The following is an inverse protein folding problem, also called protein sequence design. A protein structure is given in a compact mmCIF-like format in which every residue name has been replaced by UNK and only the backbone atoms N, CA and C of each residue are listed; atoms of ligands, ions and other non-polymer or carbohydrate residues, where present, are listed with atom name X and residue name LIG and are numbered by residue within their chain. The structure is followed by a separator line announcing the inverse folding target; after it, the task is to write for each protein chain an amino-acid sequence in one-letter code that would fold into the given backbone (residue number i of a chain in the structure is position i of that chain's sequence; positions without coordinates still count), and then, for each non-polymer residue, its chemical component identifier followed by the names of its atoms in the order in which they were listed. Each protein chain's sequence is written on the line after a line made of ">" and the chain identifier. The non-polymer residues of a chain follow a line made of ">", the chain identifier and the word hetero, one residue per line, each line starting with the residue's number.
data_IF_734995603543
#
_entry.id   IF_734995603543
#
_cell.length_a   1.000
_cell.length_b   1.000
_cell.length_c   1.000
_cell.angle_alpha   90.00
_cell.angle_beta   90.00
_cell.angle_gamma   90.00
#
_symmetry.space_group_name_H-M   'P 1'
#
loop_
_entity.id
_entity.type
_entity.pdbx_description
1 polymer ?
#
# COMPACT_ATOMS: atom_id res chain seq x y z
N UNK A 1 3.95 -15.88 -48.00
CA UNK A 1 3.54 -15.53 -46.68
C UNK A 1 3.58 -16.72 -45.56
N UNK A 2 2.88 -17.44 -45.85
CA UNK A 2 2.65 -18.59 -44.68
C UNK A 2 3.78 -19.47 -44.18
N UNK A 3 4.48 -19.43 -44.77
CA UNK A 3 5.51 -20.35 -44.95
C UNK A 3 6.44 -19.76 -44.03
N UNK A 4 6.80 -18.57 -44.26
CA UNK A 4 8.20 -17.61 -43.28
C UNK A 4 7.57 -17.03 -42.21
N UNK A 5 6.37 -16.87 -41.81
CA UNK A 5 5.64 -16.59 -40.68
C UNK A 5 5.70 -17.57 -40.01
N UNK A 6 5.69 -18.99 -40.00
CA UNK A 6 5.69 -20.16 -39.46
C UNK A 6 7.38 -20.47 -38.85
N UNK A 7 7.78 -20.56 -39.79
CA UNK A 7 8.88 -20.57 -39.52
C UNK A 7 10.00 -19.62 -38.42
N UNK A 8 9.21 -18.55 -38.94
CA UNK A 8 9.81 -17.18 -37.88
C UNK A 8 9.38 -17.28 -36.20
N UNK A 9 8.41 -17.86 -35.90
CA UNK A 9 7.23 -18.17 -34.28
C UNK A 9 7.77 -19.10 -34.16
N UNK A 10 8.42 -20.74 -34.84
CA UNK A 10 8.86 -21.89 -34.24
C UNK A 10 10.46 -21.43 -33.93
N UNK A 11 11.35 -20.14 -34.73
CA UNK A 11 12.25 -20.29 -34.28
C UNK A 11 12.27 -19.38 -32.88
N UNK A 12 11.07 -18.66 -32.62
CA UNK A 12 10.87 -17.33 -31.32
C UNK A 12 10.43 -18.43 -30.20
N UNK A 13 9.93 -19.61 -30.39
CA UNK A 13 9.66 -20.66 -29.33
C UNK A 13 10.83 -21.55 -28.99
N UNK A 14 11.66 -21.88 -29.81
CA UNK A 14 13.16 -22.69 -30.14
C UNK A 14 14.04 -21.59 -29.01
N UNK A 15 14.37 -20.12 -29.16
CA UNK A 15 14.69 -18.96 -28.24
C UNK A 15 14.52 -19.05 -27.42
N UNK A 16 13.21 -19.49 -26.95
CA UNK A 16 12.52 -19.24 -25.19
C UNK A 16 12.77 -20.76 -24.68
N UNK A 17 12.67 -21.67 -25.09
CA UNK A 17 13.20 -22.54 -24.49
C UNK A 17 14.60 -22.53 -24.09
N UNK A 18 15.72 -22.23 -25.46
CA UNK A 18 17.22 -21.90 -25.05
C UNK A 18 16.78 -20.41 -23.55
N UNK A 19 16.41 -19.87 -24.10
CA UNK A 19 16.23 -18.82 -22.41
C UNK A 19 15.96 -19.38 -21.32
N UNK A 20 15.07 -20.07 -21.14
CA UNK A 20 14.44 -21.14 -19.99
C UNK A 20 15.66 -22.22 -19.77
N UNK A 21 16.42 -22.87 -20.56
CA UNK A 21 17.37 -24.05 -20.31
C UNK A 21 18.47 -22.75 -19.72
N UNK A 22 18.66 -21.81 -19.75
CA UNK A 22 20.03 -20.85 -19.32
C UNK A 22 20.82 -20.86 -20.22
N UNK A 23 20.81 -21.25 -21.50
CA UNK A 23 21.56 -21.35 -22.88
C UNK A 23 20.94 -19.58 -23.39
N UNK A 24 21.56 -18.61 -22.69
CA UNK A 24 21.27 -17.33 -23.22
C UNK A 24 21.50 -16.97 -24.13
N UNK A 25 23.26 -17.50 -24.56
CA UNK A 25 24.00 -17.11 -25.75
C UNK A 25 23.33 -17.56 -27.21
N UNK A 26 23.26 -18.76 -27.10
CA UNK A 26 22.18 -19.43 -28.12
C UNK A 26 21.17 -18.54 -28.81
N UNK A 27 20.34 -18.34 -27.31
CA UNK A 27 18.76 -17.70 -27.33
C UNK A 27 19.02 -16.32 -27.74
N UNK A 28 19.64 -15.21 -27.33
CA UNK A 28 20.81 -14.27 -27.66
C UNK A 28 20.65 -14.23 -29.49
N UNK A 29 21.38 -14.98 -29.82
CA UNK A 29 21.69 -15.43 -31.06
C UNK A 29 20.75 -15.19 -32.42
N UNK A 30 19.66 -16.24 -31.71
CA UNK A 30 18.61 -16.71 -33.19
C UNK A 30 17.62 -15.27 -32.63
N UNK A 31 17.57 -14.21 -31.20
CA UNK A 31 16.64 -13.29 -31.11
C UNK A 31 17.75 -12.10 -31.76
N UNK A 32 18.63 -12.50 -32.28
CA UNK A 32 19.35 -11.11 -32.59
C UNK A 32 18.78 -11.07 -34.31
N UNK A 33 19.14 -12.63 -34.63
CA UNK A 33 18.94 -12.66 -36.70
C UNK A 33 17.35 -12.15 -36.44
N UNK A 34 16.66 -12.61 -35.86
CA UNK A 34 15.12 -11.83 -36.09
C UNK A 34 14.74 -10.83 -36.19
N UNK A 35 15.17 -9.76 -34.89
CA UNK A 35 15.23 -8.53 -34.85
C UNK A 35 15.91 -8.03 -35.93
N UNK A 36 17.22 -8.22 -36.55
CA UNK A 36 17.88 -7.21 -37.26
C UNK A 36 17.18 -7.25 -39.23
N UNK A 37 16.34 -8.85 -38.96
CA UNK A 37 15.70 -8.34 -40.14
C UNK A 37 13.91 -7.25 -40.31
N UNK A 38 14.32 -6.10 -40.96
CA UNK A 38 13.52 -5.15 -41.43
C UNK A 38 12.01 -6.06 -42.07
N UNK A 39 12.03 -6.89 -42.80
CA UNK A 39 10.81 -7.58 -43.38
C UNK A 39 10.09 -8.73 -42.30
N UNK A 40 10.45 -8.97 -41.43
CA UNK A 40 10.20 -9.82 -40.53
C UNK A 40 8.68 -9.51 -39.75
N UNK A 41 7.56 -10.63 -39.94
CA UNK A 41 6.59 -10.21 -38.82
C UNK A 41 6.61 -10.16 -37.37
N UNK A 42 7.70 -11.03 -37.30
CA UNK A 42 7.71 -11.45 -35.59
C UNK A 42 8.97 -10.17 -35.07
N UNK A 43 9.64 -9.62 -35.55
CA UNK A 43 10.33 -8.46 -35.26
C UNK A 43 10.21 -7.94 -33.86
N UNK A 44 9.30 -7.10 -33.71
CA UNK A 44 9.37 -6.70 -32.90
C UNK A 44 9.45 -7.67 -31.24
N UNK A 45 8.66 -8.98 -31.41
CA UNK A 45 9.00 -9.78 -30.58
C UNK A 45 9.96 -9.98 -30.69
N UNK A 46 11.17 -10.30 -31.54
CA UNK A 46 12.19 -11.35 -31.46
C UNK A 46 13.35 -9.72 -30.69
N UNK A 47 12.55 -8.59 -30.94
CA UNK A 47 13.87 -7.58 -30.52
C UNK A 47 12.89 -7.51 -29.00
N UNK A 48 12.11 -7.79 -28.29
CA UNK A 48 11.93 -7.99 -26.85
C UNK A 48 12.08 -8.99 -26.35
N UNK A 49 12.76 -10.36 -27.26
CA UNK A 49 13.14 -11.40 -26.48
C UNK A 49 14.61 -10.77 -26.45
N UNK A 50 15.10 -10.74 -27.17
CA UNK A 50 16.29 -10.02 -26.79
C UNK A 50 17.21 -9.04 -25.93
N UNK A 51 16.13 -8.11 -25.67
CA UNK A 51 15.94 -7.38 -24.49
C UNK A 51 16.30 -8.31 -23.19
N UNK A 52 15.15 -9.27 -22.61
CA UNK A 52 14.96 -9.83 -21.74
C UNK A 52 16.18 -10.84 -21.35
N UNK A 53 16.73 -11.67 -22.74
CA UNK A 53 17.86 -12.22 -22.73
C UNK A 53 19.10 -11.37 -22.25
N UNK A 54 19.37 -10.27 -22.88
CA UNK A 54 20.47 -9.66 -22.77
C UNK A 54 20.54 -9.04 -21.02
N UNK A 55 19.40 -8.70 -20.70
CA UNK A 55 18.94 -8.24 -19.40
C UNK A 55 19.31 -9.36 -18.42
N UNK A 56 18.79 -10.74 -18.87
CA UNK A 56 19.49 -11.75 -18.07
C UNK A 56 20.83 -12.27 -18.02
N UNK A 57 21.74 -11.71 -19.02
CA UNK A 57 23.20 -11.90 -19.23
C UNK A 57 23.61 -11.25 -18.51
N UNK A 58 23.20 -9.61 -17.68
CA UNK A 58 23.97 -8.17 -17.60
C UNK A 58 24.75 -7.48 -18.60
N UNK A 59 23.80 -7.87 -20.14
CA UNK A 59 24.39 -6.91 -20.65
C UNK A 59 23.27 -5.77 -20.65
N UNK A 60 23.53 -4.83 -19.83
CA UNK A 60 22.38 -3.55 -19.84
C UNK A 60 22.42 -2.72 -21.13
N UNK A 61 23.45 -2.60 -22.07
CA UNK A 61 23.55 -2.04 -23.04
C UNK A 61 23.22 -2.67 -24.27
N UNK A 62 23.29 -3.56 -24.38
CA UNK A 62 22.58 -4.50 -25.44
C UNK A 62 21.27 -4.59 -25.50
N UNK A 63 20.89 -4.75 -24.34
CA UNK A 63 19.15 -5.05 -23.42
C UNK A 63 18.39 -3.52 -23.84
N UNK A 64 19.27 -2.51 -23.78
CA UNK A 64 18.66 -1.25 -24.23
C UNK A 64 18.05 -1.13 -25.31
N UNK A 65 19.46 -1.04 -25.93
CA UNK A 65 19.32 -1.17 -27.56
C UNK A 65 18.00 -2.40 -28.35
N UNK A 66 18.03 -3.55 -27.79
CA UNK A 66 16.80 -4.69 -28.45
C UNK A 66 15.54 -4.17 -27.90
N UNK A 67 15.99 -3.44 -26.77
CA UNK A 67 13.87 -2.50 -26.34
C UNK A 67 13.86 -1.81 -27.41
N UNK A 68 15.05 -0.64 -27.42
CA UNK A 68 14.77 0.71 -28.47
C UNK A 68 14.37 0.12 -29.76
N UNK A 69 14.91 -1.00 -30.45
CA UNK A 69 14.21 -1.70 -31.59
C UNK A 69 12.71 -2.01 -31.74
N UNK A 70 12.43 -3.01 -30.42
CA UNK A 70 11.22 -3.03 -30.25
C UNK A 70 10.55 -1.98 -30.37
N UNK A 71 10.69 -0.64 -29.72
CA UNK A 71 9.75 0.45 -30.09
C UNK A 71 9.87 1.15 -30.83
N UNK A 72 10.90 1.18 -31.96
CA UNK A 72 10.99 1.81 -33.37
C UNK A 72 10.25 0.63 -34.04
N UNK A 73 9.79 -0.48 -33.92
CA UNK A 73 8.51 -1.14 -34.64
C UNK A 73 7.43 -0.28 -34.65
N UNK A 74 7.15 0.22 -33.55
CA UNK A 74 5.53 0.58 -32.96
C UNK A 74 4.36 -0.53 -32.97
N UNK A 75 4.99 -1.49 -33.07
CA UNK A 75 3.99 -2.58 -32.65
C UNK A 75 3.38 -2.83 -31.65
N UNK A 76 2.02 -2.45 -31.18
CA UNK A 76 1.19 -1.87 -30.04
C UNK A 76 1.29 -2.57 -28.25
N UNK A 77 1.45 -3.87 -28.72
CA UNK A 77 1.70 -5.36 -27.15
C UNK A 77 3.25 -4.70 -27.61
N UNK A 78 4.04 -5.55 -28.05
CA UNK A 78 5.97 -5.11 -27.76
C UNK A 78 6.44 -4.26 -27.61
N UNK A 79 6.09 -2.64 -27.89
CA UNK A 79 5.95 -1.34 -27.91
C UNK A 79 5.98 -0.76 -26.40
N UNK A 80 4.75 -1.34 -25.52
CA UNK A 80 5.20 -1.09 -24.03
C UNK A 80 5.53 -2.40 -23.02
N UNK A 81 5.76 -3.50 -23.95
CA UNK A 81 6.81 -4.22 -22.78
C UNK A 81 8.30 -3.78 -23.18
N UNK A 82 8.62 -3.20 -23.91
CA UNK A 82 9.83 -2.74 -24.16
C UNK A 82 10.22 -1.25 -23.72
N UNK A 83 8.95 -0.56 -23.83
CA UNK A 83 8.78 0.53 -22.80
C UNK A 83 9.23 0.25 -21.53
N UNK A 84 8.42 -0.85 -21.19
CA UNK A 84 8.41 -1.38 -19.20
C UNK A 84 9.81 -1.40 -18.92
N UNK A 85 10.50 -2.63 -20.32
CA UNK A 85 11.87 -3.12 -19.65
C UNK A 85 13.13 -1.72 -19.66
N UNK A 86 12.76 -0.29 -20.30
CA UNK A 86 13.73 0.43 -20.35
C UNK A 86 13.44 0.80 -19.11
N UNK A 87 12.52 1.49 -18.87
CA UNK A 87 11.85 2.24 -17.26
C UNK A 87 12.67 1.43 -16.58
N UNK A 88 12.01 0.22 -16.32
CA UNK A 88 12.78 -0.81 -15.14
C UNK A 88 14.36 -1.00 -15.22
N UNK A 89 15.06 -0.94 -16.27
CA UNK A 89 16.36 -0.81 -15.96
C UNK A 89 17.06 0.61 -15.91
N UNK A 90 16.09 1.80 -16.26
CA UNK A 90 16.65 3.34 -15.61
C UNK A 90 16.50 3.15 -14.28
N UNK A 91 15.17 2.10 -13.79
CA UNK A 91 15.41 2.63 -12.43
C UNK A 91 16.30 1.61 -11.17
N UNK A 92 17.27 0.42 -12.01
CA UNK A 92 17.69 -0.17 -11.41
C UNK A 92 19.38 0.73 -11.45
N UNK A 93 19.36 1.55 -12.22
CA UNK A 93 20.99 2.87 -12.99
C UNK A 93 20.57 3.82 -11.96
N UNK A 94 19.63 3.68 -11.07
CA UNK A 94 19.78 5.21 -10.32
C UNK A 94 19.23 6.15 -11.21
N UNK A 95 19.21 6.14 -12.51
CA UNK A 95 18.28 7.23 -13.25
C UNK A 95 17.19 7.96 -13.59
N UNK A 96 16.86 8.30 -12.37
CA UNK A 96 15.71 8.71 -12.20
C UNK A 96 14.62 9.39 -13.12
N UNK A 97 15.53 10.21 -13.80
CA UNK A 97 14.81 11.10 -14.80
C UNK A 97 14.50 10.61 -16.04
N UNK A 98 15.56 9.40 -16.42
CA UNK A 98 15.22 8.49 -17.94
C UNK A 98 14.22 7.68 -17.47
N UNK A 99 13.88 7.15 -15.47
CA UNK A 99 13.02 6.17 -15.81
C UNK A 99 11.40 6.79 -15.77
N UNK A 100 11.56 7.83 -15.22
CA UNK A 100 10.53 8.62 -15.22
C UNK A 100 9.88 9.28 -16.71
N UNK A 101 10.44 9.57 -17.41
CA UNK A 101 10.03 9.36 -18.91
C UNK A 101 9.51 8.49 -19.91
N UNK A 102 10.52 7.26 -19.19
CA UNK A 102 10.14 5.70 -19.61
C UNK A 102 8.95 5.31 -19.33
N UNK A 103 8.31 5.67 -18.25
CA UNK A 103 7.06 4.85 -17.23
C UNK A 103 6.14 6.08 -18.37
N UNK A 104 6.47 7.27 -17.95
CA UNK A 104 5.61 8.15 -19.08
C UNK A 104 5.14 7.64 -20.74
N UNK A 105 6.20 7.23 -21.16
CA UNK A 105 5.77 6.76 -22.12
C UNK A 105 5.01 4.90 -22.57
N UNK A 106 5.19 4.35 -21.64
CA UNK A 106 4.31 3.05 -21.16
C UNK A 106 2.94 3.33 -21.11
N UNK A 107 3.05 4.75 -20.13
CA UNK A 107 1.30 5.25 -19.98
C UNK A 107 0.93 5.84 -21.29
N UNK A 108 1.59 6.78 -22.15
CA UNK A 108 1.22 7.33 -23.50
C UNK A 108 0.90 6.17 -24.58
N UNK A 109 1.47 4.44 -24.45
CA UNK A 109 1.13 3.46 -25.14
C UNK A 109 -0.39 2.73 -24.87
N UNK A 110 -0.68 3.35 -23.69
CA UNK A 110 -1.78 2.59 -23.08
C UNK A 110 -2.42 1.43 -23.30
N UNK A 111 -1.65 0.65 -23.16
CA UNK A 111 -2.10 -0.67 -23.08
C UNK A 111 -2.14 -1.20 -21.55
N UNK A 112 -3.41 -1.79 -21.09
CA UNK A 112 -3.59 -2.01 -19.77
C UNK A 112 -2.83 -2.63 -19.36
N UNK A 113 -2.38 -3.65 -19.61
CA UNK A 113 -1.21 -4.51 -18.77
C UNK A 113 0.15 -4.09 -17.96
N UNK A 114 0.22 -2.61 -18.65
CA UNK A 114 1.10 -2.26 -18.28
C UNK A 114 1.04 -1.05 -17.09
N UNK A 115 -0.26 -0.16 -17.33
CA UNK A 115 -0.58 0.68 -16.85
C UNK A 115 -0.51 1.12 -15.22
N UNK A 116 -0.82 -0.20 -14.71
CA UNK A 116 -0.87 -0.32 -12.98
C UNK A 116 0.45 -0.25 -12.34
N UNK A 117 1.72 -0.75 -13.45
CA UNK A 117 3.20 -0.92 -13.01
C UNK A 117 3.78 0.42 -12.78
N UNK A 118 3.07 1.27 -14.24
CA UNK A 118 3.71 2.66 -14.85
C UNK A 118 3.37 3.60 -13.50
N UNK A 119 1.95 3.20 -13.17
CA UNK A 119 1.41 4.31 -11.83
C UNK A 119 2.20 4.16 -10.85
N UNK A 120 2.64 3.18 -10.55
CA UNK A 120 3.24 2.54 -9.38
C UNK A 120 4.63 3.25 -9.41
N UNK A 121 5.35 3.17 -10.42
CA UNK A 121 6.61 3.34 -10.06
C UNK A 121 6.76 5.12 -10.31
N UNK A 122 6.04 5.60 -10.91
CA UNK A 122 5.85 7.32 -10.79
C UNK A 122 5.56 7.47 -9.72
N UNK A 123 4.82 6.59 -8.76
CA UNK A 123 4.42 7.34 -7.49
C UNK A 123 5.77 7.12 -6.78
N UNK A 124 6.61 6.22 -6.92
CA UNK A 124 8.09 6.35 -6.42
C UNK A 124 9.25 7.24 -6.68
N UNK A 125 8.70 7.22 -7.59
CA UNK A 125 10.03 8.52 -8.21
C UNK A 125 9.65 9.58 -7.67
N UNK A 126 8.25 9.83 -7.53
CA UNK A 126 7.47 11.07 -7.17
C UNK A 126 8.28 11.40 -5.56
N UNK A 127 7.97 9.99 -4.72
CA UNK A 127 8.08 10.48 -3.68
C UNK A 127 9.83 10.10 -3.21
N UNK A 128 10.37 9.72 -4.28
CA UNK A 128 11.95 9.56 -3.91
C UNK A 128 12.61 11.28 -4.09
N UNK A 129 11.99 12.03 -4.50
CA UNK A 129 12.13 13.34 -4.91
C UNK A 129 11.32 14.54 -3.99
N UNK A 130 10.43 13.71 -2.85
CA UNK A 130 9.59 14.88 -2.45
C UNK A 130 8.54 15.67 -2.76
N UNK A 131 8.15 15.21 -3.92
CA UNK A 131 7.17 15.73 -4.98
C UNK A 131 5.66 14.86 -4.77
N UNK A 132 4.72 15.21 -2.99
CA UNK A 132 4.07 14.74 -2.61
C UNK A 132 2.61 14.78 -3.92
N UNK A 133 2.72 16.06 -4.68
CA UNK A 133 1.80 15.88 -5.32
C UNK A 133 1.45 15.00 -6.34
N UNK A 134 2.85 14.81 -6.72
CA UNK A 134 2.94 13.87 -8.41
C UNK A 134 2.87 12.70 -7.46
N UNK A 135 3.24 12.13 -6.72
CA UNK A 135 3.02 10.86 -5.92
C UNK A 135 1.85 10.57 -5.98
N UNK A 136 1.08 11.48 -4.90
CA UNK A 136 -0.60 11.02 -5.30
C UNK A 136 -1.01 11.27 -6.13
N UNK A 137 -0.88 11.93 -6.95
CA UNK A 137 -1.58 11.80 -8.76
C UNK A 137 -1.09 10.40 -9.32
N UNK A 138 -0.08 9.99 -9.10
CA UNK A 138 0.13 8.59 -9.88
C UNK A 138 -0.33 7.96 -8.90
N UNK A 139 -0.68 7.39 -7.70
CA UNK A 139 -1.09 6.67 -6.84
C UNK A 139 -2.81 6.86 -6.72
N UNK A 140 -3.51 7.72 -6.87
CA UNK A 140 -4.68 7.49 -7.44
C UNK A 140 -5.08 7.63 -9.12
N UNK A 141 -3.67 7.25 -9.69
CA UNK A 141 -4.05 6.78 -11.26
C UNK A 141 -3.77 5.20 -11.08
N UNK A 142 -2.95 5.01 -10.13
CA UNK A 142 -2.70 3.33 -9.75
C UNK A 142 -4.12 2.57 -9.46
N UNK A 143 -4.52 3.61 -8.49
CA UNK A 143 -6.16 2.66 -8.01
C UNK A 143 -6.81 3.20 -9.26
N UNK A 144 -7.45 3.75 -10.14
CA UNK A 144 -7.84 3.93 -10.68
C UNK A 144 -8.20 2.94 -12.34
N UNK A 145 -6.58 2.27 -12.14
CA UNK A 145 -6.53 1.30 -13.08
C UNK A 145 -7.54 -0.06 -12.51
N UNK A 146 -7.92 -0.76 -11.43
CA UNK A 146 -8.70 -1.53 -11.14
C UNK A 146 -7.94 -2.76 -11.04
N UNK A 147 -6.52 -2.94 -10.98
CA UNK A 147 -6.07 -3.80 -10.87
C UNK A 147 -5.84 -4.26 -9.25
N UNK A 148 -5.93 -5.44 -8.87
CA UNK A 148 -6.70 -5.94 -7.38
C UNK A 148 -5.28 -5.88 -6.58
N UNK A 149 -4.17 -6.08 -6.80
CA UNK A 149 -3.54 -6.13 -6.01
C UNK A 149 -2.73 -4.45 -5.78
N UNK A 150 -2.37 -3.86 -7.15
CA UNK A 150 -2.09 -2.14 -7.25
C UNK A 150 -3.08 -1.29 -6.69
N UNK A 151 -4.17 -1.37 -7.05
CA UNK A 151 -5.05 -0.26 -5.99
C UNK A 151 -5.15 -1.09 -4.79
N UNK A 152 -4.85 -1.86 -3.93
CA UNK A 152 -4.99 -2.54 -2.65
C UNK A 152 -3.79 -1.50 -2.31
N UNK A 153 -2.78 -1.65 -2.99
CA UNK A 153 -1.24 -1.35 -2.30
C UNK A 153 -1.62 0.44 -3.01
N UNK A 154 -1.75 0.92 -3.94
CA UNK A 154 -2.19 2.41 -3.90
C UNK A 154 -3.08 3.03 -2.60
N UNK A 155 -4.18 2.24 -2.89
CA UNK A 155 -4.83 2.58 -1.61
C UNK A 155 -4.20 2.54 -0.10
N UNK A 156 -3.83 2.03 0.16
CA UNK A 156 -2.54 1.90 1.54
C UNK A 156 -1.82 2.90 1.72
N UNK A 157 -1.37 3.00 0.51
CA UNK A 157 0.19 3.78 0.55
C UNK A 157 -0.31 5.71 0.58
N UNK A 158 -1.50 6.13 -0.31
CA UNK A 158 -2.53 7.14 -0.25
C UNK A 158 -3.15 7.64 1.19
N UNK A 159 -4.02 6.52 1.92
CA UNK A 159 -4.88 6.47 2.95
C UNK A 159 -3.27 6.50 4.01
N UNK A 160 -2.50 5.91 4.37
CA UNK A 160 -1.85 6.25 4.86
C UNK A 160 -1.32 7.50 5.28
N UNK A 161 -0.77 7.93 4.19
CA UNK A 161 -0.25 9.78 4.34
C UNK A 161 -1.43 10.68 4.23
N UNK A 162 -2.61 10.26 3.95
CA UNK A 162 -3.99 11.17 4.64
C UNK A 162 -4.24 11.01 6.00
N UNK A 163 -4.01 10.27 6.72
CA UNK A 163 -3.99 9.92 8.14
C UNK A 163 -2.71 10.45 8.49
N UNK A 164 -2.02 10.83 8.15
CA UNK A 164 -0.75 11.60 8.86
C UNK A 164 -0.84 12.79 8.41
N UNK A 165 -1.34 13.25 7.60
CA UNK A 165 -1.56 14.36 7.26
C UNK A 165 -3.41 14.96 8.01
N UNK A 166 -3.91 14.34 8.57
CA UNK A 166 -4.88 14.70 9.13
C UNK A 166 -6.53 14.60 8.36
N UNK A 167 -6.15 14.07 7.19
CA UNK A 167 -7.22 13.76 6.26
C UNK A 167 -7.97 12.45 6.36
N UNK A 168 -8.97 11.96 7.23
CA UNK A 168 -9.56 10.80 7.28
C UNK A 168 -10.51 10.82 6.51
N UNK A 169 -11.42 11.52 6.38
CA UNK A 169 -12.58 11.34 5.39
C UNK A 169 -11.57 11.26 3.84
N UNK A 170 -11.25 11.84 3.18
CA UNK A 170 -10.06 11.52 2.25
C UNK A 170 -9.55 10.07 2.19
N UNK A 171 -8.88 10.02 3.54
CA UNK A 171 -8.14 8.49 3.77
C UNK A 171 -9.51 7.27 3.58
N UNK A 172 -10.71 7.86 4.36
CA UNK A 172 -12.29 6.48 4.08
C UNK A 172 -12.76 6.01 2.77
N UNK A 173 -12.18 7.24 1.57
CA UNK A 173 -12.68 7.62 0.61
C UNK A 173 -12.02 6.51 -0.31
N UNK A 174 -10.76 6.97 -0.45
CA UNK A 174 -9.70 6.10 -0.66
C UNK A 174 -9.64 5.01 -0.88
N UNK A 175 -10.26 4.44 0.55
CA UNK A 175 -10.11 2.63 1.34
C UNK A 175 -11.09 2.09 0.71
N UNK A 176 -11.95 2.40 1.16
CA UNK A 176 -13.36 2.77 0.22
C UNK A 176 -14.03 2.15 -1.13
N UNK A 177 -13.01 2.67 -2.30
CA UNK A 177 -12.66 2.17 -3.26
C UNK A 177 -12.06 1.71 -3.79
N UNK A 178 -10.63 1.48 -3.32
CA UNK A 178 -10.14 0.07 -3.49
C UNK A 178 -10.85 -1.31 -2.94
N UNK A 179 -11.77 -0.92 -1.91
CA UNK A 179 -12.52 -1.77 -1.14
C UNK A 179 -14.06 -2.58 -2.08
N UNK A 180 -13.97 -1.52 -3.26
CA UNK A 180 -14.83 -2.00 -4.49
C UNK A 180 -14.44 -2.58 -5.57
N UNK A 181 -12.50 -2.66 -5.71
CA UNK A 181 -12.03 -3.39 -6.80
C UNK A 181 -12.71 -5.12 -6.37
N UNK A 182 -12.85 -5.51 -7.67
CA UNK A 182 -13.44 -7.41 -7.85
C UNK A 182 -11.89 -8.14 -7.35
N UNK A 183 -11.77 -8.85 -6.30
CA UNK A 183 -10.27 -9.77 -6.03
C UNK A 183 -9.73 -8.64 -5.31
N UNK A 184 -10.29 -7.45 -4.97
CA UNK A 184 -8.76 -6.62 -3.90
C UNK A 184 -8.24 -7.56 -2.92
N UNK A 185 -6.60 -7.59 -3.05
CA UNK A 185 -5.81 -7.98 -2.33
C UNK A 185 -5.47 -7.40 -0.73
N UNK A 186 -5.59 -7.90 0.03
CA UNK A 186 -5.12 -7.37 1.50
C UNK A 186 -6.24 -7.18 2.11
N UNK A 187 -7.80 -7.33 1.70
CA UNK A 187 -8.94 -6.58 2.28
C UNK A 187 -8.95 -6.47 3.98
N UNK A 188 -8.58 -7.74 4.64
CA UNK A 188 -8.56 -7.11 6.06
C UNK A 188 -7.62 -5.82 6.72
N UNK A 189 -6.60 -5.39 5.71
CA UNK A 189 -6.09 -4.75 6.09
C UNK A 189 -6.57 -3.35 5.37
N UNK A 190 -7.01 -3.11 4.34
CA UNK A 190 -7.60 -2.17 4.00
C UNK A 190 -9.11 -1.44 5.20
N UNK A 191 -10.08 -2.71 5.26
CA UNK A 191 -10.83 -2.76 6.61
C UNK A 191 -10.09 -2.01 8.16
N UNK A 192 -8.96 -2.40 8.30
CA UNK A 192 -8.34 -1.95 9.58
C UNK A 192 -8.15 -0.40 8.94
N UNK A 193 -7.55 -0.14 8.13
CA UNK A 193 -7.26 2.05 7.79
C UNK A 193 -8.23 2.35 7.85
N UNK A 194 -9.86 2.14 6.98
CA UNK A 194 -10.86 2.09 6.83
C UNK A 194 -11.11 2.73 8.52
N UNK A 195 -10.89 1.78 9.60
CA UNK A 195 -11.37 1.40 10.70
C UNK A 195 -10.75 2.61 11.62
N UNK A 196 -9.35 3.36 11.04
CA UNK A 196 -8.50 4.31 11.36
C UNK A 196 -9.24 5.18 11.04
N UNK A 197 -9.53 5.81 9.72
CA UNK A 197 -9.76 6.74 9.38
C UNK A 197 -11.14 6.70 9.97
N UNK A 198 -12.28 5.89 10.44
CA UNK A 198 -13.36 6.09 11.50
C UNK A 198 -13.14 6.71 12.72
N UNK A 199 -11.80 6.23 13.44
CA UNK A 199 -11.64 6.87 14.68
C UNK A 199 -11.06 8.06 14.75
N UNK A 200 -10.35 8.88 13.82
CA UNK A 200 -10.25 9.92 13.77
C UNK A 200 -11.81 10.71 13.47
N UNK A 201 -12.44 10.56 12.67
CA UNK A 201 -13.06 11.12 12.23
C UNK A 201 -14.49 11.10 13.17
N UNK A 202 -14.52 10.13 14.09
CA UNK A 202 -15.62 10.03 15.17
C UNK A 202 -14.95 10.79 16.46
N UNK A 203 -13.29 11.18 16.52
CA UNK A 203 -13.12 11.63 17.55
C UNK A 203 -13.03 13.16 16.79
N UNK A 204 -13.34 14.16 15.62
CA UNK A 204 -13.21 14.92 15.26
C UNK A 204 -14.80 15.46 15.62
N UNK A 205 -15.67 14.52 15.46
CA UNK A 205 -16.96 14.81 15.83
C UNK A 205 -17.44 14.85 17.17
N UNK A 206 -16.63 13.99 17.95
CA UNK A 206 -17.00 14.76 19.33
C UNK A 206 -16.21 15.71 19.92
N UNK A 207 -15.09 15.92 19.42
CA UNK A 207 -14.58 17.24 19.81
C UNK A 207 -15.46 18.58 19.80
N UNK A 208 -15.92 18.36 17.98
CA UNK A 208 -16.87 19.43 17.91
C UNK A 208 -18.32 19.51 18.72
N UNK A 209 -18.54 18.50 19.49
CA UNK A 209 -19.65 18.46 20.24
C UNK A 209 -19.67 19.21 21.51
N UNK A 210 -18.40 18.68 21.83
CA UNK A 210 -17.72 19.15 23.58
C UNK A 210 -17.35 20.33 23.06
N UNK A 211 -17.25 21.13 22.17
CA UNK A 211 -17.21 22.89 21.82
C UNK A 211 -18.11 23.43 22.03
N UNK A 212 -18.89 22.90 20.79
CA UNK A 212 -20.17 23.67 20.36
C UNK A 212 -21.16 23.69 22.25
N UNK A 213 -20.98 22.48 23.10
CA UNK A 213 -21.86 22.47 24.09
C UNK A 213 -23.45 21.93 23.86
N UNK A 214 -24.29 21.93 24.71
CA UNK A 214 -25.25 21.45 24.57
C UNK A 214 -26.32 20.98 25.80
N UNK A 215 -27.10 20.40 25.78
CA UNK A 215 -27.73 19.39 27.27
C UNK A 215 -26.05 18.80 27.85
N UNK A 216 -26.41 18.98 28.94
CA UNK A 216 -25.25 18.73 29.98
C UNK A 216 -24.23 17.00 29.67
N UNK A 217 -26.03 16.01 29.64
CA UNK A 217 -25.44 14.51 29.07
C UNK A 217 -24.69 14.55 28.20
N UNK A 218 -25.00 15.31 26.98
CA UNK A 218 -24.96 14.76 25.60
C UNK A 218 -23.26 14.98 25.60
N UNK A 219 -22.90 16.19 26.25
CA UNK A 219 -21.92 17.25 26.29
C UNK A 219 -20.26 16.64 27.17
N UNK A 220 -20.87 15.66 28.39
CA UNK A 220 -20.12 15.00 29.23
C UNK A 220 -20.04 13.49 28.17
N UNK A 221 -21.06 13.01 27.24
CA UNK A 221 -20.58 11.77 26.78
C UNK A 221 -19.64 11.94 25.57
N UNK A 222 -19.57 13.42 24.94
CA UNK A 222 -19.16 13.45 23.64
C UNK A 222 -17.50 13.69 24.35
N UNK A 223 -16.93 14.27 25.50
CA UNK A 223 -16.06 14.29 26.20
C UNK A 223 -15.29 12.65 26.85
N UNK A 224 -16.11 12.16 27.33
CA UNK A 224 -15.66 10.54 27.82
C UNK A 224 -15.01 9.70 26.49
N UNK A 225 -16.29 9.71 25.03
CA UNK A 225 -16.08 9.14 23.75
C UNK A 225 -14.50 9.22 23.43
N UNK A 226 -14.25 10.67 23.14
CA UNK A 226 -13.46 11.40 22.66
C UNK A 226 -11.68 10.86 23.56
N UNK A 227 -12.13 11.08 24.97
CA UNK A 227 -10.96 10.96 25.61
C UNK A 227 -11.03 8.80 25.78
N UNK A 228 -11.93 8.56 25.58
CA UNK A 228 -11.72 6.89 25.65
C UNK A 228 -10.89 6.27 23.76
N UNK A 229 -11.50 7.09 22.90
CA UNK A 229 -10.88 7.12 21.40
C UNK A 229 -9.90 7.31 21.02
N UNK A 230 -9.04 8.29 21.60
CA UNK A 230 -7.58 9.06 21.52
C UNK A 230 -6.82 7.79 21.75
N UNK A 231 -6.74 6.76 22.52
CA UNK A 231 -5.84 6.35 22.98
C UNK A 231 -5.74 5.26 21.93
N UNK A 232 -6.85 4.77 21.47
CA UNK A 232 -6.67 3.91 20.25
C UNK A 232 -5.99 4.39 18.81
N UNK A 233 -5.59 5.61 18.48
CA UNK A 233 -4.72 6.11 17.81
C UNK A 233 -3.32 6.57 18.13
N UNK A 234 -3.21 6.44 19.53
CA UNK A 234 -1.88 6.63 20.00
C UNK A 234 -1.59 8.21 20.65
N UNK A 235 -3.18 8.74 21.20
CA UNK A 235 -2.74 10.07 21.53
C UNK A 235 -3.40 9.93 22.93
N UNK A 236 -2.81 9.39 23.56
CA UNK A 236 -2.65 9.42 25.24
C UNK A 236 -2.98 10.54 25.84
N UNK A 237 -1.84 11.49 25.50
CA UNK A 237 -1.69 12.73 26.01
C UNK A 237 -3.02 13.72 25.91
N UNK A 238 -2.78 13.73 24.26
CA UNK A 238 -4.44 14.20 24.02
C UNK A 238 -5.78 13.92 24.94
N UNK A 239 -5.73 12.50 25.06
CA UNK A 239 -7.41 11.83 25.78
C UNK A 239 -6.99 12.42 27.60
N UNK A 240 -5.70 12.65 28.10
CA UNK A 240 -5.51 13.13 29.71
C UNK A 240 -6.02 14.52 29.49
N UNK A 241 -5.68 15.19 28.26
CA UNK A 241 -6.51 16.92 28.14
C UNK A 241 -7.57 17.02 28.44
N UNK A 242 -8.53 16.22 27.63
CA UNK A 242 -9.76 15.72 27.34
C UNK A 242 -10.37 15.48 28.68
N UNK A 243 -10.13 14.52 29.50
CA UNK A 243 -10.44 14.26 30.81
C UNK A 243 -10.74 15.73 31.46
N UNK A 244 -9.26 16.50 31.57
CA UNK A 244 -8.64 17.55 32.74
C UNK A 244 -9.53 18.75 31.94
N UNK A 245 -10.11 18.83 31.26
CA UNK A 245 -11.04 19.59 30.36
C UNK A 245 -12.53 19.34 31.01
N UNK A 246 -12.91 17.99 30.87
CA UNK A 246 -14.15 18.01 31.46
C UNK A 246 -14.36 18.36 32.89
N UNK A 247 -13.55 17.49 33.39
CA UNK A 247 -13.13 17.52 34.86
C UNK A 247 -13.49 19.14 35.33
N UNK A 248 -13.03 19.92 34.77
CA UNK A 248 -12.59 21.99 35.21
C UNK A 248 -14.20 22.33 34.35
N UNK A 249 -14.73 21.93 33.96
CA UNK A 249 -15.37 22.73 33.07
C UNK A 249 -16.61 23.38 33.52
N UNK A 250 -16.68 25.23 33.15
CA UNK A 250 -17.21 26.02 33.44
C UNK A 250 -19.06 25.64 33.85
N UNK A 251 -19.69 24.63 33.24
CA UNK A 251 -20.70 24.09 33.87
C UNK A 251 -20.21 23.24 34.65
N UNK A 252 -21.28 22.98 35.62
CA UNK A 252 -20.62 22.20 36.96
C UNK A 252 -21.60 20.77 36.99
N UNK A 253 -22.98 20.98 35.74
CA UNK A 253 -23.23 20.11 35.58
C UNK A 253 -22.91 18.58 34.69
N UNK A 254 -21.75 19.55 33.58
CA UNK A 254 -20.91 18.91 32.80
C UNK A 254 -20.19 18.11 33.72
N UNK A 255 -20.00 19.13 34.60
CA UNK A 255 -18.39 18.23 35.16
C UNK A 255 -18.79 17.16 36.18
N UNK A 256 -19.94 17.44 36.42
CA UNK A 256 -20.01 16.13 37.64
C UNK A 256 -20.62 15.01 36.80
N UNK A 257 -21.63 15.23 35.65
CA UNK A 257 -21.38 13.59 34.39
C UNK A 257 -19.90 13.13 34.16
N UNK A 258 -18.97 13.63 33.90
CA UNK A 258 -17.83 13.41 33.51
C UNK A 258 -17.29 12.67 34.37
N UNK A 259 -17.33 13.25 35.80
CA UNK A 259 -16.73 12.59 37.32
C UNK A 259 -17.27 11.01 37.32
N UNK A 260 -18.49 11.60 37.08
CA UNK A 260 -19.51 9.90 37.07
C UNK A 260 -18.71 9.17 36.25
N UNK A 261 -18.64 9.56 34.71
CA UNK A 261 -18.54 8.89 33.78
C UNK A 261 -17.10 7.94 33.68
N UNK A 262 -15.94 9.34 34.70
CA UNK A 262 -14.58 8.67 34.75
C UNK A 262 -14.47 7.71 35.80
N UNK A 263 -15.43 7.61 36.97
CA UNK A 263 -15.23 6.80 38.16
C UNK A 263 -15.53 5.50 37.80
N UNK A 264 -16.56 5.44 36.70
CA UNK A 264 -17.70 4.35 36.38
C UNK A 264 -16.31 3.68 35.80
N UNK A 265 -15.58 4.08 34.55
CA UNK A 265 -14.47 3.72 33.84
C UNK A 265 -12.89 3.14 34.69
N UNK A 266 -12.26 3.72 35.41
CA UNK A 266 -11.30 3.27 36.75
C UNK A 266 -12.10 2.20 37.45
N UNK A 267 -13.20 2.21 37.69
CA UNK A 267 -13.82 0.84 38.21
C UNK A 267 -13.74 -0.78 37.24
N UNK A 268 -13.95 -0.09 35.69
CA UNK A 268 -14.41 -1.20 34.94
C UNK A 268 -12.68 -1.51 34.52
N UNK A 269 -11.62 -0.96 34.93
CA UNK A 269 -10.50 -1.85 34.66
C UNK A 269 -9.59 -2.10 36.49
N UNK A 270 -10.07 -1.54 37.58
CA UNK A 270 -9.84 -2.05 38.82
C UNK A 270 -9.97 -3.24 38.87
N UNK A 271 -11.38 -4.13 38.30
CA UNK A 271 -11.93 -5.17 39.09
C UNK A 271 -11.47 -6.14 38.19
N UNK A 272 -10.39 -6.41 37.21
CA UNK A 272 -10.06 -7.27 36.57
C UNK A 272 -8.63 -7.44 36.75
N UNK A 273 -7.55 -6.80 38.27
CA UNK A 273 -7.04 -7.02 39.32
C UNK A 273 -6.54 -8.95 39.71
N UNK A 274 -5.87 -9.88 39.34
CA UNK A 274 -6.29 -10.65 40.32
C UNK A 274 -6.49 -10.68 41.55
N UNK A 275 -7.32 -11.08 42.19
CA UNK A 275 -7.07 -11.31 43.72
C UNK A 275 -6.34 -11.75 44.45
N UNK A 276 -4.90 -11.00 44.63
CA UNK A 276 -3.64 -12.07 45.10
C UNK A 276 -3.79 -12.08 47.00
N UNK A 277 -4.77 -11.74 46.89
CA UNK A 277 -5.51 -12.36 48.98
C UNK A 277 -5.79 -13.27 49.31
N UNK A 278 -5.36 -14.48 48.36
CA UNK A 278 -5.66 -15.73 48.62
C UNK A 278 -4.78 -16.09 49.86
N UNK A 279 -4.77 -16.10 51.09
CA UNK A 279 -3.70 -16.24 52.01
C UNK A 279 -3.57 -18.24 52.14
N UNK A 280 -2.48 -18.23 52.11
CA UNK A 280 -1.65 -19.68 51.50
C UNK A 280 -2.69 -20.85 53.06
N UNK A 281 -3.53 -21.51 52.60
CA UNK A 281 -3.49 -22.63 53.21
C UNK A 281 -2.76 -22.91 54.46
N UNK A 282 -2.65 -22.85 55.37
CA UNK A 282 -1.59 -23.11 56.59
C UNK A 282 -2.04 -24.81 56.91
N UNK A 283 -1.73 -25.49 56.71
CA UNK A 283 -1.54 -26.89 56.58
C UNK A 283 -1.06 -27.53 58.18
N UNK A 284 -1.79 -27.73 58.45
CA UNK A 284 -1.67 -28.52 59.70
C UNK A 284 -1.17 -29.67 59.87
N UNK A 285 0.52 -29.49 59.96
CA UNK A 285 1.33 -30.91 60.29
C UNK A 285 1.80 -30.47 61.45
N UNK A 286 1.92 -30.87 62.79
CA UNK A 286 2.64 -30.90 64.01
C UNK A 286 2.24 -32.73 64.48
N UNK A 287 2.84 -33.16 64.21
CA UNK A 287 2.87 -35.09 64.76
C UNK A 287 3.54 -34.38 66.27
N UNK A 288 2.92 -35.71 67.11
CA UNK A 288 3.68 -36.43 68.10
C UNK A 288 3.54 -35.98 69.30
N UNK A 289 2.79 -36.33 70.72
CA UNK A 289 3.91 -37.18 71.54
C UNK A 289 4.27 -36.43 72.99
N UNK A 290 3.36 -36.97 73.82
CA UNK A 290 3.58 -36.73 75.52
C UNK A 290 2.26 -37.32 76.00
N UNK A 291 2.49 -38.72 76.47
CA UNK A 291 2.24 -39.76 77.88
C UNK A 291 0.82 -38.84 78.92
N UNK A 292 0.22 -40.09 78.92
CA UNK A 292 0.30 -41.11 80.37
C UNK A 292 -0.80 -42.09 79.95
#
# INVERSE_FOLDING_TARGET
>A
MAAHEVDSGRRIDDARRLAESGELDAAAEIFAELAADDGEADRAQAAVGLAVVLERRGDVAGSRAAARTALATGHPEYAAQAACLLARGFEEEDLGDQARAAWQAVIGLGTPAYLPAAHMALARIAEGQGDDAAAETALRAALATGDPVTASRAAQLLAGRLLEDGAPGEAADVVLEALQVPDAAEQGRLRVMLGMAHLDLACGEFASAAEEGGDPDGTALAIELLARVLPLRGRDADAATVWEYGLGHPDEEVASQVRLRRARDDAAFAGDAPDDTRAPDAGEDEDEDRRS
#
